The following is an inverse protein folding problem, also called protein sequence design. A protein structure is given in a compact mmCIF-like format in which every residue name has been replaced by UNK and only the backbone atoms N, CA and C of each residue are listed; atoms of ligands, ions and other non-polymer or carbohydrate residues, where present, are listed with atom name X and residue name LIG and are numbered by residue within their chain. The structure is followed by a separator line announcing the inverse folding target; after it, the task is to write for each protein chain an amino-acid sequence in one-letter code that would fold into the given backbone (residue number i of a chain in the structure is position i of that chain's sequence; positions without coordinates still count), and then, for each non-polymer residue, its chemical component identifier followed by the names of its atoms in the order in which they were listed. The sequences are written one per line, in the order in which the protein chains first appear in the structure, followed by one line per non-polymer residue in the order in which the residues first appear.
data_IF_825411526487
#
_entry.id   IF_825411526487
#
_cell.length_a   1.000
_cell.length_b   1.000
_cell.length_c   1.000
_cell.angle_alpha   90.00
_cell.angle_beta   90.00
_cell.angle_gamma   90.00
#
_symmetry.space_group_name_H-M   'P 1'
#
loop_
_entity.id
_entity.type
_entity.pdbx_description
1 polymer ?
#
# COMPACT_ATOMS: atom_id res chain seq x y z
N UNK A 1 -10.78 -7.49 8.36
CA UNK A 1 -9.70 -8.62 8.70
C UNK A 1 -10.19 -9.38 9.93
N UNK A 2 -10.32 -10.43 9.73
CA UNK A 2 -10.70 -11.32 11.27
C UNK A 2 -9.35 -11.51 12.19
N UNK A 3 -9.50 -11.28 12.98
CA UNK A 3 -8.25 -10.94 13.81
C UNK A 3 -8.12 -12.55 14.72
N UNK A 4 -9.41 -13.07 14.58
CA UNK A 4 -9.04 -14.65 15.17
C UNK A 4 -8.09 -15.09 13.81
N UNK A 5 -7.78 -15.39 12.83
CA UNK A 5 -7.28 -16.03 11.81
C UNK A 5 -5.76 -15.64 12.17
N UNK A 6 -4.99 -14.79 12.88
CA UNK A 6 -3.50 -14.20 13.15
C UNK A 6 -3.66 -15.30 13.69
N UNK A 7 -2.23 -16.46 13.17
CA UNK A 7 -1.77 -17.58 13.95
C UNK A 7 -0.66 -17.45 15.09
N UNK A 8 0.07 -16.62 14.77
CA UNK A 8 1.05 -16.23 15.60
C UNK A 8 1.52 -14.92 15.53
N UNK A 9 2.02 -13.91 16.17
CA UNK A 9 2.64 -12.50 16.24
C UNK A 9 4.02 -13.38 17.07
N UNK A 10 5.03 -14.02 16.56
CA UNK A 10 6.34 -13.98 17.04
C UNK A 10 7.04 -12.87 17.08
N UNK A 11 8.35 -12.09 18.31
CA UNK A 11 9.00 -11.60 18.41
C UNK A 11 10.16 -11.78 17.37
N UNK A 12 10.18 -11.32 16.60
CA UNK A 12 11.44 -11.61 15.63
C UNK A 12 12.88 -10.75 15.91
N UNK A 13 13.57 -11.76 16.65
CA UNK A 13 14.73 -11.85 17.48
C UNK A 13 15.96 -11.99 16.39
N UNK A 14 16.94 -10.99 16.78
CA UNK A 14 18.10 -10.85 15.42
C UNK A 14 18.50 -12.27 15.83
N UNK A 15 19.03 -13.57 14.57
CA UNK A 15 19.74 -14.45 15.00
C UNK A 15 21.27 -14.21 14.66
N UNK A 16 21.73 -13.23 14.12
CA UNK A 16 23.18 -12.82 13.40
C UNK A 16 23.69 -11.54 14.40
N UNK A 17 25.17 -11.66 14.69
CA UNK A 17 25.25 -10.48 16.03
C UNK A 17 25.89 -9.28 15.21
N UNK A 18 26.57 -9.23 14.06
CA UNK A 18 27.03 -8.23 13.71
C UNK A 18 26.36 -7.78 11.74
N UNK A 19 26.28 -6.55 11.37
CA UNK A 19 26.71 -5.26 11.90
C UNK A 19 25.34 -4.51 12.51
N UNK A 20 25.84 -3.40 13.37
CA UNK A 20 24.57 -2.84 13.93
C UNK A 20 23.44 -2.40 12.55
N UNK A 21 21.82 -2.14 12.58
CA UNK A 21 21.14 -1.74 11.64
C UNK A 21 21.54 -0.31 11.58
N UNK A 22 21.04 0.38 10.20
CA UNK A 22 22.05 1.97 9.98
C UNK A 22 20.01 2.53 10.91
N UNK A 23 20.68 3.88 11.25
CA UNK A 23 19.89 4.00 12.21
C UNK A 23 18.31 4.41 11.98
N UNK A 24 17.68 4.15 11.43
CA UNK A 24 16.54 4.56 10.93
C UNK A 24 15.90 3.43 9.94
N UNK A 25 16.29 2.53 9.08
CA UNK A 25 15.45 1.62 8.08
C UNK A 25 14.29 0.45 9.14
N UNK A 26 13.21 1.27 9.40
CA UNK A 26 11.99 0.83 9.97
C UNK A 26 11.27 0.31 8.75
N UNK A 27 11.83 -0.75 7.96
CA UNK A 27 10.48 -1.68 6.89
C UNK A 27 10.05 -2.42 7.12
N UNK A 28 8.81 -2.74 6.83
CA UNK A 28 8.03 -3.55 6.92
C UNK A 28 7.67 -4.81 5.92
N UNK A 29 7.21 -6.25 5.63
CA UNK A 29 7.46 -6.20 4.62
C UNK A 29 7.09 -8.08 4.38
N UNK A 30 6.55 -8.12 3.01
CA UNK A 30 5.77 -9.04 2.69
C UNK A 30 6.28 -10.07 1.65
N UNK A 31 6.35 -11.71 1.79
CA UNK A 31 6.77 -12.13 0.45
C UNK A 31 6.02 -12.56 -0.12
N UNK A 32 5.86 -13.07 -1.57
CA UNK A 32 5.01 -13.68 -2.23
C UNK A 32 4.93 -15.37 -2.17
N UNK A 33 6.61 -15.41 -1.61
CA UNK A 33 6.54 -16.84 -1.29
C UNK A 33 5.72 -17.41 0.00
N UNK A 34 5.79 -16.37 0.90
CA UNK A 34 5.55 -16.87 2.48
C UNK A 34 3.98 -16.29 2.48
N UNK A 35 3.12 -16.28 1.44
CA UNK A 35 1.57 -15.82 1.68
C UNK A 35 0.80 -15.71 2.94
N UNK A 36 0.76 -14.34 3.20
CA UNK A 36 -0.02 -14.14 3.80
C UNK A 36 0.78 -13.46 5.82
N UNK A 37 2.37 -13.90 5.45
CA UNK A 37 3.00 -14.22 6.37
C UNK A 37 3.88 -12.21 6.14
N UNK A 38 4.25 -11.52 7.36
CA UNK A 38 4.60 -10.34 7.00
C UNK A 38 5.77 -10.34 8.18
N UNK A 39 6.51 -9.59 7.83
CA UNK A 39 7.20 -9.02 9.18
C UNK A 39 7.21 -7.46 8.85
N UNK A 40 7.06 -7.20 10.69
CA UNK A 40 6.67 -5.44 11.21
C UNK A 40 7.40 -5.25 11.82
N UNK A 41 8.05 -4.19 11.49
CA UNK A 41 8.59 -2.97 12.04
C UNK A 41 7.86 -2.55 13.25
N UNK A 42 8.75 -2.21 14.18
CA UNK A 42 8.03 -1.88 15.66
C UNK A 42 7.42 -0.79 15.39
N UNK A 43 5.60 -1.00 15.33
CA UNK A 43 4.93 0.35 15.13
C UNK A 43 4.76 1.74 16.43
N UNK A 44 4.71 2.87 16.15
CA UNK A 44 4.61 3.81 17.14
C UNK A 44 3.40 3.80 17.72
N UNK A 45 2.29 3.06 17.62
CA UNK A 45 1.23 2.70 18.26
C UNK A 45 0.18 1.34 17.37
N UNK A 46 -0.81 1.22 17.92
CA UNK A 46 -1.98 0.22 17.15
C UNK A 46 -2.42 0.92 16.14
N UNK A 47 -2.64 2.08 15.88
CA UNK A 47 -3.52 2.32 14.42
C UNK A 47 -2.37 2.52 14.01
N UNK A 48 -0.97 2.75 14.10
CA UNK A 48 0.22 2.57 12.77
C UNK A 48 0.45 0.80 12.71
N UNK A 49 0.53 -0.13 13.33
CA UNK A 49 0.44 -1.34 13.50
C UNK A 49 -1.15 -1.98 12.14
N UNK A 50 -2.17 -1.73 12.87
CA UNK A 50 -3.41 -1.83 11.69
C UNK A 50 -3.17 -1.28 10.37
N UNK A 51 -2.40 -0.32 10.25
CA UNK A 51 -2.08 0.51 8.70
C UNK A 51 -1.25 -0.39 8.27
N UNK A 52 -0.04 -0.19 8.75
CA UNK A 52 0.86 -1.56 8.24
C UNK A 52 0.08 -2.72 7.87
N UNK A 53 -0.23 -3.82 8.58
CA UNK A 53 -1.03 -4.76 8.81
C UNK A 53 -2.12 -4.77 7.34
N UNK A 54 -2.66 -3.86 6.86
CA UNK A 54 -3.54 -3.10 5.57
C UNK A 54 -2.73 -3.28 4.18
N UNK A 55 -1.20 -2.54 4.77
CA UNK A 55 -0.71 -2.31 3.66
C UNK A 55 0.41 -3.95 3.28
N UNK A 56 0.74 -4.95 4.07
CA UNK A 56 1.53 -6.10 3.80
C UNK A 56 0.44 -6.91 3.09
N UNK A 57 -0.90 -7.02 3.75
CA UNK A 57 -1.61 -7.87 3.09
C UNK A 57 -2.11 -7.61 1.72
N UNK A 58 -2.31 -6.54 1.52
CA UNK A 58 -2.77 -5.82 0.26
C UNK A 58 -1.43 -6.47 -0.71
N UNK A 59 0.02 -6.86 -0.38
CA UNK A 59 0.56 -7.00 -1.42
C UNK A 59 1.07 -8.43 -0.87
N UNK A 60 0.54 -9.26 0.04
CA UNK A 60 0.25 -10.93 0.09
C UNK A 60 -0.83 -11.14 -1.07
N UNK A 61 -1.80 -10.31 -1.26
CA UNK A 61 -3.39 -10.60 -2.20
C UNK A 61 -2.42 -10.52 -3.66
N UNK A 62 -1.73 -9.27 -3.77
CA UNK A 62 -1.46 -8.77 -5.06
C UNK A 62 -0.35 -9.96 -5.50
N UNK A 63 0.35 -10.81 -4.58
CA UNK A 63 1.24 -11.60 -5.09
C UNK A 63 0.77 -12.71 -5.77
N UNK A 64 -0.49 -13.03 -4.72
CA UNK A 64 -1.05 -14.22 -5.22
C UNK A 64 -2.12 -14.16 -6.51
N UNK A 65 -2.37 -13.08 -6.69
CA UNK A 65 -2.69 -12.46 -8.07
C UNK A 65 -1.84 -13.05 -9.15
N UNK A 66 -0.53 -11.96 -9.19
CA UNK A 66 0.53 -12.30 -9.79
C UNK A 66 0.96 -13.63 -10.41
N UNK A 67 0.82 -14.36 -9.20
CA UNK A 67 1.35 -15.66 -9.62
C UNK A 67 0.30 -16.51 -10.43
N UNK A 68 -0.53 -16.34 -10.39
CA UNK A 68 -2.28 -16.78 -11.01
C UNK A 68 -2.26 -16.45 -12.54
N UNK A 69 -1.94 -15.13 -12.77
CA UNK A 69 -2.12 -14.20 -13.86
C UNK A 69 -1.06 -12.75 -13.69
N UNK A 70 -0.22 -13.25 -15.47
CA UNK A 70 0.99 -11.86 -15.52
C UNK A 70 0.38 -10.45 -15.60
N UNK A 71 0.03 -9.92 -14.67
CA UNK A 71 -0.64 -8.23 -14.84
C UNK A 71 0.33 -7.05 -15.91
N UNK A 72 1.07 -7.29 -15.87
CA UNK A 72 2.06 -6.53 -16.41
C UNK A 72 3.36 -7.18 -17.19
N UNK A 73 3.72 -6.65 -18.66
CA UNK A 73 5.23 -6.70 -19.12
C UNK A 73 6.09 -6.02 -18.27
N UNK A 74 6.73 -6.55 -17.33
CA UNK A 74 7.71 -5.29 -16.70
C UNK A 74 9.43 -5.72 -17.07
N UNK A 75 9.99 -4.96 -17.94
CA UNK A 75 11.43 -4.90 -18.29
C UNK A 75 12.25 -4.85 -17.18
N UNK A 76 11.91 -4.42 -15.70
CA UNK A 76 12.16 -4.19 -14.60
C UNK A 76 12.98 -2.96 -14.61
N UNK A 77 12.92 -2.31 -15.94
CA UNK A 77 13.69 -0.93 -15.96
C UNK A 77 12.81 0.35 -14.44
N UNK A 78 13.64 0.97 -13.71
CA UNK A 78 12.94 1.65 -12.90
C UNK A 78 13.32 3.42 -13.14
N UNK A 79 12.16 3.32 -14.11
CA UNK A 79 11.35 4.71 -14.42
C UNK A 79 10.32 5.06 -14.26
N UNK A 80 9.39 4.84 -13.43
CA UNK A 80 8.15 5.40 -12.72
C UNK A 80 8.58 6.23 -11.26
N UNK A 81 7.91 7.45 -11.80
CA UNK A 81 7.63 7.79 -10.28
C UNK A 81 6.56 7.55 -9.05
N UNK A 82 6.73 7.49 -7.95
CA UNK A 82 5.82 6.78 -7.14
C UNK A 82 5.94 8.22 -5.66
N UNK A 83 4.68 8.93 -5.73
CA UNK A 83 4.72 9.73 -4.42
C UNK A 83 5.69 9.31 -2.91
N UNK A 84 5.29 7.87 -2.37
CA UNK A 84 5.49 7.40 -2.01
C UNK A 84 7.01 7.18 -1.13
N UNK A 85 8.63 7.88 -2.53
CA UNK A 85 9.63 6.91 -2.31
C UNK A 85 10.27 8.00 -2.76
N UNK A 86 11.58 8.25 -2.99
CA UNK A 86 12.05 9.34 -4.11
C UNK A 86 13.05 8.57 -5.13
N UNK A 87 13.40 7.02 -4.71
CA UNK A 87 13.53 6.32 -6.33
C UNK A 87 12.71 6.08 -7.39
N UNK A 88 13.25 5.68 -8.51
CA UNK A 88 12.00 5.08 -9.15
C UNK A 88 12.13 4.06 -9.13
N UNK A 89 10.74 3.46 -9.67
CA UNK A 89 9.78 1.91 -9.57
C UNK A 89 10.14 1.76 -11.03
N UNK A 90 10.25 0.17 -11.02
CA UNK A 90 10.22 -0.64 -12.09
C UNK A 90 8.44 -0.72 -12.14
N UNK A 91 7.70 -1.29 -12.99
CA UNK A 91 6.19 -1.17 -13.41
C UNK A 91 5.80 -2.21 -12.14
N UNK A 92 6.08 -3.24 -11.80
CA UNK A 92 5.11 -4.25 -11.32
C UNK A 92 5.48 -3.35 -9.47
N UNK A 93 6.29 -3.16 -9.66
CA UNK A 93 6.86 -1.95 -8.27
C UNK A 93 6.06 -0.85 -7.81
N UNK A 94 5.15 -0.75 -8.99
CA UNK A 94 4.71 0.70 -9.06
C UNK A 94 3.13 -0.26 -8.93
N UNK A 95 2.90 -1.18 -9.63
CA UNK A 95 1.90 -1.85 -8.81
C UNK A 95 1.45 -2.05 -7.73
N UNK A 96 2.41 -2.75 -7.30
CA UNK A 96 2.27 -3.27 -5.57
C UNK A 96 2.00 -2.01 -4.62
N UNK A 97 2.65 -0.92 -4.75
CA UNK A 97 2.48 0.39 -4.32
C UNK A 97 0.85 0.54 -4.47
N UNK A 98 0.68 1.40 -5.58
CA UNK A 98 -1.21 1.40 -6.25
C UNK A 98 -2.31 0.46 -5.14
N UNK A 99 -1.72 -0.85 -5.41
CA UNK A 99 -2.88 -1.83 -4.64
C UNK A 99 -2.84 -1.85 -3.55
N UNK A 100 -1.45 -1.73 -2.73
CA UNK A 100 -1.36 -1.18 -1.63
C UNK A 100 -1.52 0.11 -0.67
N UNK A 101 -1.54 0.78 -1.14
CA UNK A 101 -2.39 2.17 -1.13
C UNK A 101 -3.44 2.72 -1.30
N UNK A 102 -3.93 1.73 -2.41
CA UNK A 102 -5.82 1.78 -2.39
C UNK A 102 -6.42 1.02 -0.96
N UNK A 103 -5.38 -0.28 -0.63
CA UNK A 103 -6.00 -0.45 0.81
C UNK A 103 -5.96 0.50 1.80
N UNK A 104 -4.65 1.35 1.84
CA UNK A 104 -4.40 2.15 2.84
C UNK A 104 -5.71 3.05 2.99
N UNK A 105 -5.44 3.89 1.66
CA UNK A 105 -6.84 4.72 1.64
C UNK A 105 -8.09 4.06 1.93
N UNK A 106 -8.26 2.73 1.52
CA UNK A 106 -9.56 2.82 2.56
C UNK A 106 -9.83 2.26 3.81
N UNK A 107 -8.76 2.15 4.62
CA UNK A 107 -8.73 1.72 5.90
C UNK A 107 -8.89 2.92 6.81
N UNK A 108 -8.10 4.57 5.71
CA UNK A 108 -8.47 5.72 6.73
C UNK A 108 -9.76 6.56 6.49
N UNK A 109 -10.35 6.02 4.71
CA UNK A 109 -11.92 6.32 4.45
C UNK A 109 -12.67 5.93 5.73
N UNK A 110 -12.63 4.79 6.71
CA UNK A 110 -13.32 3.96 6.87
C UNK A 110 -13.21 4.65 8.36
N UNK A 111 -12.20 4.98 8.61
CA UNK A 111 -12.35 5.83 10.20
C UNK A 111 -12.82 7.36 9.81
N UNK A 112 -12.85 8.40 8.91
CA UNK A 112 -13.68 9.69 8.84
C UNK A 112 -14.12 9.70 10.25
N UNK A 113 -15.45 9.01 10.49
CA UNK A 113 -16.62 9.17 11.13
C UNK A 113 -15.88 8.90 12.76
N UNK A 114 -14.67 8.58 12.57
CA UNK A 114 -14.39 8.21 14.36
C UNK A 114 -14.06 9.15 15.01
N UNK A 115 -14.40 9.36 16.49
CA UNK A 115 -13.98 10.46 17.13
C UNK A 115 -12.27 11.20 17.31
N UNK A 116 -12.10 10.23 17.69
CA UNK A 116 -10.18 9.46 18.05
C UNK A 116 -9.68 10.03 17.08
N UNK A 117 -10.09 10.00 15.92
CA UNK A 117 -9.15 9.62 14.50
C UNK A 117 -9.29 10.76 13.46
N UNK A 118 -10.41 11.42 13.62
CA UNK A 118 -11.14 12.20 12.43
C UNK A 118 -10.24 13.13 11.48
N UNK A 119 -9.08 14.02 12.20
CA UNK A 119 -8.68 15.04 11.54
C UNK A 119 -6.88 14.23 11.03
N UNK A 120 -6.70 12.97 11.32
CA UNK A 120 -5.65 12.19 10.85
C UNK A 120 -6.36 11.35 10.32
N UNK A 121 -7.21 10.49 10.06
CA UNK A 121 -7.92 10.23 8.81
C UNK A 121 -8.32 10.43 7.90
N UNK A 122 -8.62 12.29 7.73
CA UNK A 122 -9.15 12.96 6.67
C UNK A 122 -7.73 13.53 5.98
N UNK A 123 -6.87 13.51 6.74
CA UNK A 123 -5.20 13.96 6.27
C UNK A 123 -5.10 12.94 5.62
N UNK A 124 -5.01 11.53 5.53
CA UNK A 124 -3.92 10.31 5.58
C UNK A 124 -4.88 9.94 4.40
N UNK A 125 -6.27 9.85 4.36
CA UNK A 125 -7.22 9.51 3.21
C UNK A 125 -7.01 10.53 2.18
N UNK A 126 -6.90 12.00 2.56
CA UNK A 126 -6.68 12.52 1.33
C UNK A 126 -5.54 12.15 0.27
N UNK A 127 -4.81 12.64 1.23
CA UNK A 127 -3.00 11.68 0.46
C UNK A 127 -3.06 10.74 0.09
N UNK A 128 -3.15 9.64 0.60
CA UNK A 128 -3.20 8.37 0.25
C UNK A 128 -4.00 7.94 -1.62
N UNK A 129 -5.70 8.65 -1.28
CA UNK A 129 -6.59 8.34 -2.48
C UNK A 129 -5.39 9.43 -3.81
N UNK A 130 -5.27 10.41 -3.69
CA UNK A 130 -4.57 11.35 -4.31
C UNK A 130 -3.05 10.70 -5.21
N UNK A 131 -2.22 10.83 -3.98
CA UNK A 131 -1.20 10.11 -4.61
C UNK A 131 -1.27 8.42 -5.06
N UNK A 132 -2.30 7.58 -5.19
CA UNK A 132 -2.48 6.48 -5.48
C UNK A 132 -3.35 6.59 -6.57
N UNK A 133 -3.99 7.82 -7.07
CA UNK A 133 -4.96 7.84 -8.16
C UNK A 133 -3.70 8.23 -9.23
N UNK A 134 -2.85 9.07 -9.17
CA UNK A 134 -1.71 9.81 -9.86
C UNK A 134 -0.88 8.43 -10.46
N UNK A 135 -0.57 7.77 -9.26
CA UNK A 135 -0.02 6.25 -10.10
C UNK A 135 -0.74 5.12 -10.68
N UNK A 136 -2.36 4.99 -10.71
CA UNK A 136 -2.77 4.28 -11.53
C UNK A 136 -2.93 4.76 -12.57
N UNK A 137 -3.18 6.43 -12.52
CA UNK A 137 -2.85 7.25 -14.19
C UNK A 137 -1.63 6.09 -14.85
N UNK A 138 -0.58 6.68 -14.35
CA UNK A 138 0.04 6.23 -14.71
C UNK A 138 0.64 4.88 -15.20
N UNK A 139 0.20 3.92 -14.21
CA UNK A 139 -0.16 1.92 -14.97
C UNK A 139 -0.97 2.23 -16.09
N UNK A 140 -2.00 2.85 -16.03
CA UNK A 140 -2.81 2.44 -17.23
C UNK A 140 -2.60 3.06 -18.30
N UNK A 141 -1.61 4.24 -18.43
CA UNK A 141 -0.96 5.03 -19.65
C UNK A 141 0.17 4.30 -19.93
N UNK A 142 0.85 3.25 -19.17
CA UNK A 142 2.30 2.48 -19.71
C UNK A 142 1.85 1.74 -21.06
N UNK A 143 1.44 1.29 -21.20
CA UNK A 143 0.87 0.56 -22.81
C UNK A 143 1.29 -0.70 -22.11
N UNK A 144 1.61 -1.14 -21.15
CA UNK A 144 2.34 -2.36 -20.75
C UNK A 144 1.55 -3.57 -19.41
N UNK A 145 0.32 -2.68 -19.42
CA UNK A 145 -0.29 -3.89 -18.80
C UNK A 145 -0.85 -5.01 -19.54
N UNK A 146 -0.79 -6.13 -19.02
CA UNK A 146 -1.70 -7.22 -20.27
C UNK A 146 -3.26 -7.10 -19.63
N UNK A 147 -4.36 -7.87 -20.23
CA UNK A 147 -5.52 -7.64 -20.20
C UNK A 147 -6.21 -7.65 -18.61
N UNK A 148 -5.61 -8.85 -17.83
CA UNK A 148 -5.66 -9.15 -16.77
C UNK A 148 -5.48 -7.99 -15.75
N UNK A 149 -4.16 -7.27 -16.38
CA UNK A 149 -4.06 -5.92 -15.34
C UNK A 149 -4.91 -4.93 -15.32
N UNK A 150 -5.07 -4.90 -16.88
CA UNK A 150 -5.95 -3.25 -17.37
C UNK A 150 -6.97 -3.40 -16.26
N UNK A 151 -7.73 -4.56 -16.22
CA UNK A 151 -8.60 -5.31 -15.51
C UNK A 151 -8.81 -4.75 -14.34
N UNK A 152 -7.37 -5.02 -13.62
CA UNK A 152 -6.99 -4.80 -12.37
C UNK A 152 -7.53 -3.47 -12.05
N UNK A 153 -5.93 -2.31 -12.32
CA UNK A 153 -6.08 -1.55 -12.29
C UNK A 153 -7.02 -0.43 -12.85
N UNK A 154 -7.87 -0.68 -13.56
CA UNK A 154 -8.86 -0.03 -13.97
C UNK A 154 -10.25 -0.47 -12.85
N UNK A 155 -9.84 -0.99 -12.16
CA UNK A 155 -11.02 -1.38 -10.72
C UNK A 155 -10.64 -0.12 -10.20
N UNK A 156 -9.27 -0.64 -9.81
CA UNK A 156 -8.75 0.50 -8.82
C UNK A 156 -9.19 2.05 -9.09
N UNK A 157 -8.96 2.24 -10.14
CA UNK A 157 -8.99 3.62 -10.88
C UNK A 157 -10.51 4.10 -10.07
N UNK A 158 -11.70 3.47 -10.76
CA UNK A 158 -13.57 3.77 -10.44
C UNK A 158 -12.89 3.36 -8.94
N UNK A 159 -12.49 3.06 -8.25
CA UNK A 159 -12.43 3.18 -6.47
C UNK A 159 -11.83 4.28 -5.73
N UNK A 160 -10.47 4.76 -6.51
CA UNK A 160 -10.19 6.15 -5.89
C UNK A 160 -11.14 7.20 -6.96
N UNK A 161 -11.66 7.02 -8.02
CA UNK A 161 -12.57 8.45 -8.65
C UNK A 161 -13.70 8.39 -7.51
N UNK A 162 -14.48 7.12 -7.32
CA UNK A 162 -15.54 7.23 -6.25
C UNK A 162 -15.05 7.52 -4.79
N UNK A 163 -13.56 7.41 -4.61
CA UNK A 163 -13.08 8.31 -3.51
C UNK A 163 -12.71 9.93 -3.60
N UNK A 164 -12.46 10.34 -4.31
CA UNK A 164 -11.81 11.59 -5.00
C UNK A 164 -13.12 12.32 -4.29
N UNK A 165 -14.27 11.70 -4.66
CA UNK A 165 -15.49 12.57 -4.78
C UNK A 165 -16.28 12.80 -3.36
N UNK A 166 -15.47 11.93 -2.24
CA UNK A 166 -16.09 11.54 -0.58
C UNK A 166 -15.15 13.21 -0.31
N UNK A 167 -15.94 14.31 0.67
CA UNK A 167 -15.78 15.41 0.90
C UNK A 167 -14.93 15.06 2.39
N UNK A 168 -13.76 15.99 2.18
CA UNK A 168 -12.84 15.83 3.66
C UNK A 168 -12.38 17.45 3.65
N UNK A 169 -12.27 17.66 5.00
CA UNK A 169 -11.79 18.78 5.68
C UNK A 169 -11.24 19.62 4.59
N UNK A 170 -11.14 20.54 4.52
CA UNK A 170 -10.40 21.28 3.48
C UNK A 170 -9.08 21.92 4.14
N UNK A 171 -8.46 21.97 5.15
CA UNK A 171 -7.41 22.18 5.96
C UNK A 171 -6.71 20.84 5.42
N UNK A 172 -7.33 19.52 5.87
CA UNK A 172 -6.54 18.47 5.54
C UNK A 172 -6.29 17.57 4.46
N UNK A 173 -7.27 18.52 3.12
CA UNK A 173 -7.09 18.37 1.60
C UNK A 173 -5.84 19.26 1.56
N UNK A 174 -6.05 20.47 1.95
CA UNK A 174 -4.63 21.57 1.54
C UNK A 174 -3.22 21.20 2.23
N UNK A 175 -3.29 20.50 3.04
CA UNK A 175 -2.05 19.89 3.32
C UNK A 175 -1.53 18.41 2.76
N UNK A 176 -2.55 17.51 1.89
CA UNK A 176 -2.12 16.22 1.23
C UNK A 176 -1.98 16.75 0.20
#
# INVERSE_FOLDING_TARGET
LDPARIKALVPWGRTAAQPPPPPDVRVSASSGDAYGAMVVARPAGALALAETLVHEFQHSKLAALIHLFPLADDDRAERYYAPWRPDPRHLTGLLHGAYAFTGVAGFWRDRLAHPDHGPAAAYHFALRRTQTRLVVRTLLTSGRLTEAGHGLVSGLARTLDGWLRVPVDAAALARA
#
